data_IF_894460509944
#
_entry.id   IF_894460509944
#
_cell.length_a   1.000
_cell.length_b   1.000
_cell.length_c   1.000
_cell.angle_alpha   90.00
_cell.angle_beta   90.00
_cell.angle_gamma   90.00
#
_symmetry.space_group_name_H-M   'P 1'
#
loop_
_entity.id
_entity.type
_entity.pdbx_description
1 polymer ?
#
# COMPACT_ATOMS: atom_id res chain seq x y z
N UNK A 1 14.59 18.48 -30.16
CA UNK A 1 15.10 17.47 -31.24
C UNK A 1 16.04 17.40 -30.70
N UNK A 2 16.88 16.16 -30.13
CA UNK A 2 18.52 15.71 -30.03
C UNK A 2 17.86 13.82 -29.50
N UNK A 3 18.12 13.11 -30.83
CA UNK A 3 18.77 11.94 -30.65
C UNK A 3 20.12 11.85 -30.39
N UNK A 4 20.48 10.65 -29.92
CA UNK A 4 21.89 9.71 -29.55
C UNK A 4 21.30 8.52 -29.31
N UNK A 5 20.49 8.14 -29.45
CA UNK A 5 21.59 6.77 -30.57
C UNK A 5 22.85 6.65 -30.58
N UNK A 6 23.24 5.17 -29.38
CA UNK A 6 24.27 4.51 -29.37
C UNK A 6 23.86 2.82 -29.80
N UNK A 7 24.69 2.48 -30.66
CA UNK A 7 24.65 1.14 -31.54
C UNK A 7 25.87 0.33 -31.73
N UNK A 8 25.46 -0.66 -31.57
CA UNK A 8 26.07 -2.17 -32.43
C UNK A 8 27.62 -3.03 -31.45
N UNK A 9 26.83 -4.39 -31.18
CA UNK A 9 27.71 -5.46 -31.28
C UNK A 9 27.13 -6.74 -30.63
N UNK A 10 26.24 -7.77 -31.86
CA UNK A 10 26.56 -8.23 -32.45
C UNK A 10 27.79 -9.95 -31.17
N UNK A 11 27.24 -11.23 -31.44
CA UNK A 11 26.79 -11.60 -31.95
C UNK A 11 26.28 -13.61 -31.23
N UNK A 12 25.09 -13.99 -31.77
CA UNK A 12 24.31 -15.50 -32.12
C UNK A 12 25.27 -16.78 -31.74
N UNK A 13 24.63 -17.77 -31.13
CA UNK A 13 25.10 -18.91 -31.58
C UNK A 13 23.88 -19.77 -30.81
N UNK A 14 23.27 -20.63 -32.02
CA UNK A 14 22.02 -21.59 -31.74
C UNK A 14 22.16 -22.62 -30.71
N UNK A 15 21.33 -23.16 -30.00
CA UNK A 15 19.93 -24.12 -30.37
C UNK A 15 19.20 -24.33 -29.12
N UNK A 16 17.66 -24.50 -28.64
CA UNK A 16 16.37 -25.16 -30.33
C UNK A 16 15.64 -25.14 -29.18
N UNK A 17 14.64 -26.06 -29.75
CA UNK A 17 13.34 -26.81 -29.66
C UNK A 17 12.10 -25.44 -29.66
N UNK A 18 11.40 -26.27 -30.57
CA UNK A 18 9.66 -25.51 -30.54
C UNK A 18 8.74 -26.12 -29.79
N UNK A 19 7.90 -25.41 -28.87
CA UNK A 19 6.92 -26.40 -28.68
C UNK A 19 5.81 -25.33 -29.28
N UNK A 20 5.38 -25.63 -30.12
CA UNK A 20 4.59 -25.02 -30.72
C UNK A 20 3.03 -25.80 -30.50
N UNK A 21 2.41 -26.28 -29.72
CA UNK A 21 1.30 -27.43 -29.43
C UNK A 21 0.19 -26.19 -29.45
N UNK A 22 -0.62 -25.97 -30.18
CA UNK A 22 -1.70 -25.21 -31.01
C UNK A 22 -2.97 -26.70 -30.59
N UNK A 23 -3.25 -26.66 -29.23
CA UNK A 23 -4.44 -27.74 -28.79
C UNK A 23 -5.86 -27.05 -29.20
N UNK A 24 -6.00 -27.57 -30.76
CA UNK A 24 -7.54 -27.18 -31.34
C UNK A 24 -8.21 -28.60 -30.74
N UNK A 25 -8.59 -28.62 -29.74
CA UNK A 25 -9.43 -30.05 -29.83
C UNK A 25 -10.76 -29.03 -28.89
N UNK A 26 -11.36 -29.04 -30.40
CA UNK A 26 -13.08 -28.48 -30.00
C UNK A 26 -13.68 -29.88 -30.30
N UNK A 27 -14.45 -30.40 -28.84
CA UNK A 27 -15.27 -31.89 -29.07
C UNK A 27 -16.50 -31.36 -29.41
N UNK A 28 -17.27 -32.72 -30.62
CA UNK A 28 -17.94 -32.70 -31.69
C UNK A 28 -19.19 -32.24 -30.49
N UNK A 29 -20.81 -31.69 -30.63
CA UNK A 29 -21.54 -31.97 -29.71
C UNK A 29 -22.49 -33.41 -29.26
N UNK A 30 -22.31 -33.83 -28.62
CA UNK A 30 -22.78 -35.39 -28.31
C UNK A 30 -21.83 -36.27 -27.05
N UNK A 31 -22.54 -36.47 -25.88
CA UNK A 31 -22.61 -37.54 -25.39
C UNK A 31 -21.28 -37.94 -24.98
N UNK A 32 -21.38 -37.49 -23.65
CA UNK A 32 -20.30 -38.03 -22.59
C UNK A 32 -20.00 -37.52 -21.13
N UNK A 33 -20.30 -38.58 -20.14
CA UNK A 33 -19.81 -37.77 -18.79
C UNK A 33 -18.41 -37.50 -18.49
N UNK A 34 -18.19 -36.99 -18.22
CA UNK A 34 -16.61 -36.40 -17.91
C UNK A 34 -16.96 -36.96 -16.54
N UNK A 35 -16.15 -37.91 -15.85
CA UNK A 35 -15.63 -38.26 -14.66
C UNK A 35 -14.66 -37.61 -13.97
N UNK A 36 -14.99 -36.45 -13.26
CA UNK A 36 -13.62 -35.80 -12.87
C UNK A 36 -12.95 -36.40 -11.61
N UNK A 37 -11.45 -36.67 -11.67
CA UNK A 37 -11.15 -37.50 -10.51
C UNK A 37 -11.35 -37.19 -9.71
N UNK A 38 -12.11 -37.33 -8.52
CA UNK A 38 -12.38 -36.70 -6.75
C UNK A 38 -10.55 -36.49 -6.44
N UNK A 39 -10.20 -36.38 -7.25
CA UNK A 39 -7.83 -35.97 -6.90
C UNK A 39 -7.45 -34.99 -7.26
N UNK A 40 -8.12 -33.98 -7.90
CA UNK A 40 -7.56 -33.01 -8.85
C UNK A 40 -7.75 -31.72 -7.96
N UNK A 41 -7.54 -31.62 -6.50
CA UNK A 41 -7.50 -30.67 -5.91
C UNK A 41 -5.92 -30.43 -5.90
N UNK A 42 -5.64 -29.29 -6.48
CA UNK A 42 -4.18 -28.60 -6.74
C UNK A 42 -4.34 -28.02 -5.56
N UNK A 43 -3.47 -28.27 -4.13
CA UNK A 43 -3.25 -27.33 -3.31
C UNK A 43 -2.60 -26.11 -4.00
N UNK A 44 -3.29 -25.38 -4.67
CA UNK A 44 -2.91 -23.91 -4.90
C UNK A 44 -2.05 -23.54 -3.37
N UNK A 45 -0.69 -23.03 -3.55
CA UNK A 45 -0.02 -22.71 -2.52
C UNK A 45 -0.52 -21.38 -2.33
N UNK A 46 -1.39 -21.35 -1.02
CA UNK A 46 -2.25 -19.81 -0.53
C UNK A 46 -0.59 -19.08 -0.58
N UNK A 47 -1.10 -18.00 -1.55
CA UNK A 47 0.22 -16.68 -1.95
C UNK A 47 -0.82 -15.97 -0.81
N UNK A 48 0.41 -15.90 0.07
CA UNK A 48 0.34 -14.63 1.24
C UNK A 48 0.24 -13.76 0.70
N UNK A 49 -1.57 -13.19 0.36
CA UNK A 49 -1.66 -11.81 -0.23
C UNK A 49 -0.95 -10.64 0.78
N UNK A 50 0.15 -10.89 -0.06
CA UNK A 50 0.96 -9.34 0.54
C UNK A 50 -0.23 -8.19 1.08
N UNK A 51 -0.44 -8.00 2.05
CA UNK A 51 -1.75 -7.06 2.09
C UNK A 51 -0.78 -5.86 1.98
N UNK A 52 -1.02 -4.74 1.14
CA UNK A 52 -0.59 -3.16 0.76
C UNK A 52 -0.39 -2.57 2.13
N UNK A 53 0.83 -2.60 1.77
CA UNK A 53 1.41 -2.02 3.40
C UNK A 53 0.47 -1.25 3.86
N UNK A 54 -0.23 -1.71 4.83
CA UNK A 54 -1.67 -0.73 5.53
C UNK A 54 -0.70 0.30 6.03
N UNK A 55 -1.30 2.03 5.64
CA UNK A 55 -1.18 2.90 6.08
C UNK A 55 -1.46 3.06 7.12
N UNK A 56 -1.00 2.93 8.18
CA UNK A 56 -0.97 2.55 9.68
C UNK A 56 -1.98 3.44 10.53
N UNK A 57 -3.22 2.99 9.97
CA UNK A 57 -4.28 3.96 10.65
C UNK A 57 -3.94 4.49 12.00
N UNK A 58 -4.58 5.49 12.45
CA UNK A 58 -4.42 5.99 13.41
C UNK A 58 -4.69 4.90 15.21
N UNK A 59 -3.74 4.74 15.70
CA UNK A 59 -3.89 3.90 16.78
C UNK A 59 -4.93 4.32 18.00
N UNK A 60 -5.99 3.98 18.17
CA UNK A 60 -6.51 4.69 19.67
C UNK A 60 -5.73 3.93 20.65
N UNK A 61 -5.73 5.08 21.77
CA UNK A 61 -4.72 5.23 22.52
C UNK A 61 -5.75 5.61 23.78
N UNK A 62 -5.60 4.53 25.12
CA UNK A 62 -6.03 5.75 26.39
C UNK A 62 -5.15 6.79 26.69
N UNK A 63 -5.75 8.19 26.52
CA UNK A 63 -4.83 9.11 26.34
C UNK A 63 -5.89 10.59 27.93
N UNK A 64 -5.42 10.51 28.87
CA UNK A 64 -5.84 11.14 29.77
C UNK A 64 -5.58 12.74 29.42
N UNK A 65 -6.34 13.79 29.16
CA UNK A 65 -6.06 15.01 28.58
C UNK A 65 -6.92 16.00 29.46
N UNK A 66 -6.47 17.39 29.42
CA UNK A 66 -7.35 18.20 30.45
C UNK A 66 -7.72 18.86 28.89
N UNK A 67 -7.63 18.67 27.75
CA UNK A 67 -8.07 19.81 26.65
C UNK A 67 -9.43 18.77 26.14
N UNK A 68 -10.10 19.67 25.64
CA UNK A 68 -11.33 19.33 24.80
C UNK A 68 -11.07 18.34 23.97
N UNK A 69 -12.34 17.54 23.75
CA UNK A 69 -12.69 16.81 22.64
C UNK A 69 -12.55 17.41 21.26
N UNK A 70 -11.99 16.56 19.86
CA UNK A 70 -11.69 17.22 19.13
C UNK A 70 -9.87 18.35 18.86
N UNK A 71 -9.41 18.11 20.12
CA UNK A 71 -8.28 18.79 20.11
C UNK A 71 -7.04 18.32 19.43
N UNK A 72 -5.95 18.44 19.43
CA UNK A 72 -4.71 18.22 18.41
C UNK A 72 -3.72 18.66 19.28
N UNK A 73 -3.62 17.33 19.90
CA UNK A 73 -1.81 17.51 20.93
C UNK A 73 -1.13 17.01 19.99
N UNK A 74 0.27 18.15 19.72
CA UNK A 74 1.61 17.55 18.86
C UNK A 74 2.83 17.48 20.59
N UNK A 75 3.44 16.34 20.42
CA UNK A 75 4.26 16.15 20.99
C UNK A 75 5.89 15.63 19.84
N UNK A 76 6.70 16.67 19.84
CA UNK A 76 7.65 17.22 19.01
C UNK A 76 8.45 16.19 19.22
N UNK A 77 9.02 15.91 20.49
CA UNK A 77 10.38 15.17 20.84
C UNK A 77 9.48 13.76 20.79
N UNK A 78 8.33 13.02 20.61
CA UNK A 78 7.81 11.98 20.08
C UNK A 78 7.73 11.44 18.45
N UNK A 79 7.67 12.94 18.02
CA UNK A 79 7.46 13.09 16.46
C UNK A 79 5.70 12.01 16.54
N UNK A 80 4.86 12.95 17.67
CA UNK A 80 3.73 12.44 17.15
C UNK A 80 2.58 13.25 17.67
N UNK A 81 1.37 13.13 16.96
CA UNK A 81 0.32 13.99 17.31
C UNK A 81 -0.83 12.83 17.52
N UNK A 82 -1.60 13.11 18.55
CA UNK A 82 -2.49 13.11 19.32
C UNK A 82 -4.08 13.24 18.63
N UNK A 83 -5.26 13.15 18.18
CA UNK A 83 -5.92 13.75 18.37
C UNK A 83 -7.56 13.09 19.51
N UNK A 84 -7.75 13.97 20.21
CA UNK A 84 -8.01 13.92 21.74
C UNK A 84 -9.44 13.61 21.05
N UNK A 85 -10.28 12.27 21.67
CA UNK A 85 -11.60 11.90 20.82
C UNK A 85 -12.54 12.03 22.28
N UNK A 86 -12.13 12.40 23.52
CA UNK A 86 -12.89 12.42 24.85
C UNK A 86 -12.57 11.15 25.51
N UNK A 87 -13.41 10.52 26.14
CA UNK A 87 -13.87 9.95 27.50
C UNK A 87 -12.38 8.69 27.73
N UNK A 88 -11.07 9.80 27.56
CA UNK A 88 -10.04 9.32 28.30
C UNK A 88 -9.43 8.74 26.76
N UNK A 89 -9.63 8.98 25.71
CA UNK A 89 -9.17 8.81 24.55
C UNK A 89 -8.69 9.05 23.32
N UNK A 90 -7.54 8.97 23.02
CA UNK A 90 -6.97 9.73 21.64
C UNK A 90 -6.76 9.09 20.70
N UNK A 91 -6.83 9.15 19.38
CA UNK A 91 -6.06 9.10 18.31
C UNK A 91 -4.84 9.12 17.69
N UNK A 92 -4.15 8.61 18.27
CA UNK A 92 -2.07 8.10 17.90
C UNK A 92 -1.61 8.13 16.03
N UNK A 93 -0.97 9.43 15.76
CA UNK A 93 -1.02 9.59 14.33
C UNK A 93 0.87 9.85 14.64
N UNK A 94 2.04 9.31 13.52
CA UNK A 94 3.30 9.57 13.85
C UNK A 94 3.58 10.44 12.68
N UNK A 95 3.69 11.73 12.99
CA UNK A 95 4.11 12.49 11.80
C UNK A 95 5.51 13.20 12.01
N UNK A 96 6.32 13.58 11.00
CA UNK A 96 7.32 14.48 11.17
C UNK A 96 7.20 16.21 11.68
N UNK A 97 7.90 16.20 11.97
CA UNK A 97 8.31 18.00 12.89
C UNK A 97 9.51 18.36 11.60
N UNK A 98 9.20 19.76 11.95
CA UNK A 98 10.09 20.52 11.15
C UNK A 98 11.80 20.46 11.65
N UNK A 99 12.87 20.87 11.17
CA UNK A 99 14.32 20.71 11.71
C UNK A 99 14.60 21.00 13.00
N UNK A 100 15.60 20.66 13.71
CA UNK A 100 15.83 21.14 14.77
C UNK A 100 15.68 22.38 14.90
N UNK A 101 15.16 23.02 15.83
CA UNK A 101 15.93 24.34 16.01
C UNK A 101 14.40 25.67 15.19
N UNK A 102 13.63 24.73 14.10
CA UNK A 102 12.54 25.16 13.74
C UNK A 102 11.37 25.14 14.08
N UNK A 103 11.17 24.30 15.29
CA UNK A 103 10.06 23.91 15.91
C UNK A 103 8.96 25.80 16.58
N UNK A 104 8.01 25.43 16.09
CA UNK A 104 7.04 25.73 17.10
C UNK A 104 6.56 25.67 18.16
N UNK A 105 6.26 26.04 18.79
CA UNK A 105 5.97 26.23 20.38
C UNK A 105 4.25 26.90 21.20
N UNK A 106 3.34 26.37 21.23
CA UNK A 106 2.14 27.00 21.46
C UNK A 106 0.74 26.96 21.51
N UNK A 107 -0.19 27.35 21.36
CA UNK A 107 -1.97 26.91 21.20
C UNK A 107 -2.27 28.25 20.16
N UNK A 108 -2.86 27.22 19.19
CA UNK A 108 -3.67 27.65 18.06
C UNK A 108 -4.23 27.24 16.75
N UNK A 109 -5.50 28.27 17.06
CA UNK A 109 -6.81 27.86 16.29
C UNK A 109 -6.61 27.19 14.74
N UNK A 110 -6.72 26.27 14.21
CA UNK A 110 -6.60 25.97 12.57
C UNK A 110 -7.87 26.76 12.25
N UNK A 111 -7.21 27.86 10.77
CA UNK A 111 -7.49 28.75 10.15
C UNK A 111 -8.31 28.65 8.97
N UNK A 112 -8.09 27.53 8.07
CA UNK A 112 -8.19 27.32 7.14
C UNK A 112 -7.89 25.64 6.76
N UNK A 113 -8.81 24.63 5.98
CA UNK A 113 -8.46 23.20 5.22
C UNK A 113 -8.55 23.69 3.75
N UNK A 114 -7.51 23.40 2.89
CA UNK A 114 -7.54 23.36 1.45
C UNK A 114 -6.98 21.80 1.12
N UNK A 115 -8.06 21.71 0.43
CA UNK A 115 -7.35 20.13 -0.70
C UNK A 115 -6.08 20.66 -1.80
N UNK A 116 -5.19 19.53 -1.75
CA UNK A 116 -4.61 19.91 -3.18
C UNK A 116 -4.07 21.71 -2.98
N UNK A 117 -3.33 21.87 -2.40
CA UNK A 117 -2.63 23.61 -2.18
C UNK A 117 -1.65 23.61 -3.09
N UNK A 118 -1.31 24.71 -3.77
CA UNK A 118 -0.33 24.82 -4.93
C UNK A 118 0.85 24.78 -4.11
N UNK A 119 1.05 24.23 -3.26
CA UNK A 119 2.45 23.94 -2.64
C UNK A 119 3.04 22.77 -2.37
#
# INVERSE_FOLDING_TARGET
MKTMLNSIAAAVLLSGFLATGASANLPPPGEGLVLVPLGAQSAQPAQKQQTAPQFKRAKLVAYASNKAAGSIIIDTKKNVLYYVLGNGMAAKYRVASAKPGFEWKGTHKVSSKTTWPDW
#
